data_IF_001419593157
#
_entry.id   IF_001419593157
#
_cell.length_a   1.000
_cell.length_b   1.000
_cell.length_c   1.000
_cell.angle_alpha   90.00
_cell.angle_beta   90.00
_cell.angle_gamma   90.00
#
_symmetry.space_group_name_H-M   'P 1'
#
loop_
_entity.id
_entity.type
_entity.pdbx_description
1 polymer ?
#
# COMPACT_ATOMS: atom_id res chain seq x y z
N UNK A 1 3.65 -7.75 3.07
CA UNK A 1 2.34 -8.62 2.23
C UNK A 1 1.59 -9.29 3.34
N UNK A 2 0.16 -9.34 3.04
CA UNK A 2 -0.35 -10.46 4.32
C UNK A 2 0.03 -11.40 3.00
N UNK A 3 -0.47 -13.20 3.78
CA UNK A 3 -0.19 -14.21 3.55
C UNK A 3 -1.60 -14.70 2.54
N UNK A 4 -1.65 -15.33 1.47
CA UNK A 4 -2.67 -15.53 0.79
C UNK A 4 -2.89 -16.96 0.31
N UNK A 5 -3.92 -17.95 1.13
CA UNK A 5 -4.38 -19.22 0.74
C UNK A 5 -5.17 -18.86 -0.94
N UNK A 6 -5.01 -19.77 -1.67
CA UNK A 6 -5.46 -19.76 -2.57
C UNK A 6 -6.64 -20.70 -2.51
N UNK A 7 -7.92 -20.88 -2.62
CA UNK A 7 -8.83 -22.27 -3.03
C UNK A 7 -9.56 -22.03 -4.32
N UNK A 8 -9.71 -23.44 -4.53
CA UNK A 8 -10.68 -23.82 -5.66
C UNK A 8 -11.71 -24.31 -5.21
N UNK A 9 -13.00 -24.01 -5.86
CA UNK A 9 -13.87 -24.93 -5.71
C UNK A 9 -14.40 -24.91 -4.30
N UNK A 10 -14.74 -24.04 -3.60
CA UNK A 10 -14.87 -23.47 -2.24
C UNK A 10 -16.70 -23.80 -2.28
N UNK A 11 -16.70 -24.46 -1.15
CA UNK A 11 -18.34 -25.32 -0.86
C UNK A 11 -18.42 -24.25 0.50
N UNK A 12 -19.51 -23.74 0.62
CA UNK A 12 -20.37 -23.03 1.63
C UNK A 12 -22.07 -23.39 1.73
N UNK A 13 -22.22 -23.47 3.24
CA UNK A 13 -23.44 -23.56 2.94
C UNK A 13 -24.33 -22.25 3.10
N UNK A 14 -25.35 -22.24 1.96
CA UNK A 14 -26.50 -21.27 2.05
C UNK A 14 -27.00 -20.48 3.46
N UNK A 15 -27.11 -21.52 4.33
CA UNK A 15 -27.49 -20.72 5.74
C UNK A 15 -26.49 -20.18 6.53
N UNK A 16 -25.05 -20.32 6.01
CA UNK A 16 -24.32 -19.37 6.36
C UNK A 16 -23.51 -17.93 5.81
N UNK A 17 -24.52 -17.62 4.74
CA UNK A 17 -24.64 -16.62 4.26
C UNK A 17 -25.88 -15.67 4.40
N UNK A 18 -25.54 -14.70 4.56
CA UNK A 18 -26.30 -13.28 4.62
C UNK A 18 -27.32 -13.05 3.37
N UNK A 19 -28.16 -12.89 3.30
CA UNK A 19 -29.28 -12.62 2.11
C UNK A 19 -28.64 -11.45 1.51
N UNK A 20 -27.95 -9.99 1.97
CA UNK A 20 -26.98 -9.03 1.68
C UNK A 20 -26.28 -9.44 0.67
N UNK A 21 -25.08 -10.39 1.15
CA UNK A 21 -24.05 -11.10 0.40
C UNK A 21 -24.01 -11.57 -0.45
N UNK A 22 -25.56 -12.74 -0.69
CA UNK A 22 -25.65 -13.73 -1.30
C UNK A 22 -26.02 -12.73 -2.26
N UNK A 23 -27.32 -11.87 -2.71
CA UNK A 23 -27.61 -11.01 -3.21
C UNK A 23 -26.11 -10.59 -4.39
N UNK A 24 -25.23 -10.04 -3.81
CA UNK A 24 -24.05 -8.80 -4.10
C UNK A 24 -22.68 -10.24 -4.48
N UNK A 25 -22.96 -11.67 -4.33
CA UNK A 25 -22.22 -12.45 -5.08
C UNK A 25 -22.85 -12.78 -6.42
N UNK A 26 -24.34 -12.85 -6.50
CA UNK A 26 -24.92 -13.25 -7.39
C UNK A 26 -24.52 -12.26 -8.72
N UNK A 27 -24.71 -10.75 -8.16
CA UNK A 27 -24.73 -9.75 -8.96
C UNK A 27 -23.45 -9.66 -9.79
N UNK A 28 -22.26 -9.37 -8.64
CA UNK A 28 -21.11 -9.24 -9.08
C UNK A 28 -19.71 -10.56 -9.87
N UNK A 29 -20.11 -11.43 -9.06
CA UNK A 29 -19.44 -12.60 -9.77
C UNK A 29 -20.47 -14.23 -10.10
N UNK A 30 -21.20 -13.97 -10.80
CA UNK A 30 -22.14 -15.02 -11.05
C UNK A 30 -21.49 -15.64 -11.72
N UNK A 31 -20.68 -15.71 -12.85
CA UNK A 31 -19.91 -16.39 -13.17
C UNK A 31 -19.04 -17.99 -12.59
N UNK A 32 -18.46 -17.17 -11.21
CA UNK A 32 -17.55 -17.60 -9.76
C UNK A 32 -19.02 -18.95 -9.00
N UNK A 33 -19.87 -18.28 -9.26
CA UNK A 33 -20.93 -19.29 -8.41
C UNK A 33 -21.47 -20.39 -9.14
N UNK A 34 -21.55 -21.24 -8.64
CA UNK A 34 -22.21 -22.37 -8.93
C UNK A 34 -23.53 -22.71 -7.58
N UNK A 35 -24.95 -22.97 -8.10
CA UNK A 35 -25.63 -23.46 -7.06
C UNK A 35 -25.59 -25.25 -6.77
N UNK A 36 -25.42 -25.55 -5.74
CA UNK A 36 -25.69 -26.63 -5.16
C UNK A 36 -27.03 -27.26 -4.42
N UNK A 37 -28.01 -26.34 -4.12
CA UNK A 37 -28.88 -27.09 -3.66
C UNK A 37 -28.91 -26.12 -2.49
N UNK A 38 -28.64 -26.79 -1.11
CA UNK A 38 -28.52 -26.14 0.51
C UNK A 38 -26.98 -25.43 0.27
N UNK A 39 -26.48 -25.84 -0.42
CA UNK A 39 -24.80 -25.23 -0.69
C UNK A 39 -24.64 -23.87 -1.73
N UNK A 40 -24.08 -23.32 -2.12
CA UNK A 40 -22.83 -23.05 -3.13
C UNK A 40 -21.82 -23.24 -3.32
N UNK A 41 -20.98 -23.40 -4.61
CA UNK A 41 -19.40 -23.56 -4.91
C UNK A 41 -19.03 -22.38 -5.38
N UNK A 42 -17.89 -21.93 -4.72
CA UNK A 42 -17.22 -20.43 -5.10
C UNK A 42 -15.93 -21.20 -5.75
N UNK A 43 -15.64 -20.70 -6.86
CA UNK A 43 -15.16 -21.68 -7.86
C UNK A 43 -13.99 -21.18 -7.69
N UNK A 44 -13.66 -19.88 -7.48
CA UNK A 44 -11.85 -19.24 -7.29
C UNK A 44 -12.64 -18.26 -6.28
N UNK A 45 -11.50 -18.40 -4.71
CA UNK A 45 -10.99 -17.14 -3.90
C UNK A 45 -9.76 -17.13 -3.16
N UNK A 46 -9.60 -16.35 -2.57
CA UNK A 46 -8.44 -16.38 -1.47
C UNK A 46 -8.72 -15.81 -0.13
N UNK A 47 -8.05 -16.77 0.48
CA UNK A 47 -8.10 -16.82 1.61
C UNK A 47 -7.20 -15.24 2.50
N UNK A 48 -7.10 -14.57 3.46
CA UNK A 48 -6.28 -13.80 3.77
C UNK A 48 -6.45 -13.52 5.27
N UNK A 49 -5.89 -13.18 6.12
CA UNK A 49 -6.04 -12.86 7.41
C UNK A 49 -6.48 -11.30 7.67
N UNK A 50 -7.97 -11.13 8.09
CA UNK A 50 -8.45 -10.46 8.29
C UNK A 50 -8.12 -9.02 9.18
N UNK A 51 -7.54 -7.87 9.31
CA UNK A 51 -6.95 -6.88 9.22
C UNK A 51 -8.55 -5.82 9.42
N UNK A 52 -7.69 -4.54 10.64
CA UNK A 52 -8.97 -3.40 9.93
C UNK A 52 -8.22 -2.43 8.78
N UNK A 53 -8.94 -2.08 8.17
CA UNK A 53 -8.27 -1.19 6.61
C UNK A 53 -7.95 0.09 7.33
N UNK A 54 -6.81 0.69 7.36
CA UNK A 54 -5.88 2.08 7.80
C UNK A 54 -6.62 2.60 7.87
N UNK A 55 -7.55 3.61 6.85
CA UNK A 55 -8.57 4.25 6.28
C UNK A 55 -9.17 4.78 7.47
N UNK A 56 -10.02 2.89 7.76
CA UNK A 56 -11.06 2.82 8.83
C UNK A 56 -10.58 3.01 9.97
N UNK A 57 -9.26 2.57 10.43
CA UNK A 57 -8.28 2.33 11.70
C UNK A 57 -8.47 4.04 12.15
N UNK A 58 -7.87 5.07 11.13
CA UNK A 58 -7.73 6.16 11.57
C UNK A 58 -9.06 7.26 11.72
N UNK A 59 -10.34 7.02 11.41
CA UNK A 59 -11.24 7.88 11.56
C UNK A 59 -11.32 7.69 13.69
N UNK A 60 -10.91 6.70 13.65
CA UNK A 60 -11.34 6.74 15.53
C UNK A 60 -9.79 6.26 16.09
N UNK A 61 -8.91 6.91 15.35
CA UNK A 61 -7.69 6.83 16.48
C UNK A 61 -7.16 8.35 17.10
N UNK A 62 -6.75 8.03 18.31
CA UNK A 62 -5.99 8.71 19.29
C UNK A 62 -4.84 9.73 17.98
N UNK A 63 -4.45 10.71 18.65
CA UNK A 63 -3.29 11.58 18.10
C UNK A 63 -2.04 10.24 18.11
N UNK A 64 -1.55 10.11 18.96
CA UNK A 64 -0.34 9.10 19.11
C UNK A 64 -0.50 7.36 18.43
N UNK A 65 -2.38 7.25 18.15
CA UNK A 65 -2.10 6.03 17.34
C UNK A 65 -2.24 6.35 15.97
N UNK A 66 -2.61 7.74 15.60
CA UNK A 66 -2.41 8.06 14.03
C UNK A 66 -1.38 8.09 13.65
N UNK A 67 -0.29 8.72 14.89
CA UNK A 67 1.15 8.74 14.97
C UNK A 67 1.87 7.54 14.49
N UNK A 68 1.71 6.67 15.20
CA UNK A 68 2.17 5.32 14.78
C UNK A 68 1.69 4.55 13.28
N UNK A 69 0.35 4.54 13.50
CA UNK A 69 0.43 4.15 12.02
C UNK A 69 0.56 4.37 10.67
N UNK A 70 0.54 5.90 11.10
CA UNK A 70 1.52 6.98 9.39
C UNK A 70 2.89 6.48 9.30
N UNK A 71 3.55 6.43 10.46
CA UNK A 71 4.85 6.31 10.76
C UNK A 71 5.10 4.32 10.04
N UNK A 72 4.20 3.96 10.15
CA UNK A 72 3.91 2.06 9.71
C UNK A 72 3.79 2.09 8.43
N UNK A 73 2.96 3.18 8.44
CA UNK A 73 2.68 3.03 6.42
C UNK A 73 3.64 3.09 5.49
N UNK A 74 4.21 4.83 6.54
CA UNK A 74 5.48 4.85 5.51
C UNK A 74 6.07 3.93 5.76
N UNK A 75 7.22 3.40 6.31
CA UNK A 75 7.80 2.37 6.32
C UNK A 75 7.35 0.96 5.71
N UNK A 76 5.97 0.77 6.14
CA UNK A 76 5.40 -0.47 5.04
C UNK A 76 5.53 -0.38 3.44
N UNK A 77 5.54 1.11 2.95
CA UNK A 77 6.01 1.34 1.38
C UNK A 77 7.60 1.13 1.31
N UNK A 78 8.36 1.74 2.30
CA UNK A 78 9.84 1.50 2.05
C UNK A 78 10.60 0.02 1.71
N UNK A 79 9.59 -0.68 2.86
CA UNK A 79 10.13 -1.97 2.69
C UNK A 79 9.49 -2.71 1.95
N UNK A 80 8.56 -2.61 1.12
CA UNK A 80 8.03 -3.34 -0.47
C UNK A 80 8.67 -2.66 -1.36
N UNK A 81 9.12 -1.38 -1.68
CA UNK A 81 10.19 -1.19 -2.15
C UNK A 81 11.40 -1.32 -2.38
N UNK A 82 11.37 -1.36 -1.22
CA UNK A 82 13.16 -2.25 -1.21
C UNK A 82 12.92 -3.73 -1.49
N UNK A 83 11.99 -4.04 -1.19
CA UNK A 83 11.99 -5.56 -1.54
C UNK A 83 11.74 -5.61 -3.15
N UNK A 84 12.10 -4.48 -3.98
CA UNK A 84 11.71 -5.06 -5.00
C UNK A 84 10.09 -4.56 -5.98
N UNK A 85 9.15 -4.16 -4.43
CA UNK A 85 8.09 -4.49 -5.09
C UNK A 85 7.39 -2.96 -4.94
N UNK A 86 7.19 -2.19 -5.99
CA UNK A 86 5.88 -0.87 -5.87
C UNK A 86 4.56 -1.37 -5.55
N UNK A 87 4.11 -0.80 -4.83
CA UNK A 87 2.57 -1.03 -4.61
C UNK A 87 1.32 -0.52 -5.54
N UNK A 88 1.39 0.02 -6.30
CA UNK A 88 0.69 0.87 -7.05
C UNK A 88 -0.27 2.07 -6.70
N UNK A 89 -1.38 1.62 -6.24
CA UNK A 89 -2.22 2.57 -5.68
C UNK A 89 -2.12 2.07 -3.89
N UNK A 90 -1.58 3.26 -3.24
CA UNK A 90 -0.52 3.52 -2.38
C UNK A 90 -1.82 3.80 -1.08
N UNK A 91 -3.39 4.06 -1.90
CA UNK A 91 -4.03 4.45 -1.05
C UNK A 91 -4.37 4.02 0.53
N UNK A 92 -4.33 4.86 1.53
CA UNK A 92 -4.90 3.66 2.98
C UNK A 92 -5.73 2.83 3.00
N UNK A 93 -6.76 2.38 1.85
CA UNK A 93 -8.02 1.56 1.90
C UNK A 93 -7.46 0.66 1.32
N UNK A 94 -6.00 0.34 0.77
CA UNK A 94 -5.12 -0.81 0.73
C UNK A 94 -3.94 -1.37 1.32
N UNK A 95 -3.99 -0.73 2.79
CA UNK A 95 -3.75 -1.54 3.81
C UNK A 95 -4.53 -1.55 4.96
N UNK A 96 -4.63 -2.77 5.96
CA UNK A 96 -4.62 -3.06 7.12
C UNK A 96 -4.02 -2.84 8.47
N UNK A 97 -4.53 -2.83 9.30
CA UNK A 97 -4.13 -2.82 10.70
C UNK A 97 -4.23 -3.84 11.41
N UNK A 98 -2.95 -4.66 11.78
CA UNK A 98 -2.69 -5.64 12.73
C UNK A 98 -3.46 -5.55 13.85
N UNK A 99 -3.81 -6.82 14.84
CA UNK A 99 -3.57 -6.54 16.39
C UNK A 99 -2.46 -5.71 16.68
N UNK A 100 -1.37 -5.81 16.33
CA UNK A 100 0.35 -5.26 17.34
C UNK A 100 0.55 -4.05 16.43
N UNK A 101 -0.26 -3.40 15.85
CA UNK A 101 -0.49 -1.81 15.28
C UNK A 101 0.43 -2.02 13.45
N UNK A 102 0.93 -2.62 13.42
CA UNK A 102 1.58 -3.07 11.92
C UNK A 102 0.85 -2.90 10.63
N UNK A 103 1.17 -2.24 9.70
CA UNK A 103 0.48 -1.80 8.85
C UNK A 103 0.68 -2.60 7.66
N UNK A 104 0.12 -3.49 6.91
CA UNK A 104 0.27 -4.41 6.09
C UNK A 104 -0.80 -4.18 4.84
N UNK A 105 0.35 -3.87 3.83
CA UNK A 105 -0.21 -3.88 2.21
C UNK A 105 -1.03 -5.02 1.76
N UNK A 106 -2.55 -5.48 1.14
CA UNK A 106 -3.47 -6.04 0.48
C UNK A 106 -3.96 -6.04 -0.51
N UNK A 107 -3.66 -4.81 -1.19
CA UNK A 107 -4.52 -5.10 -2.81
C UNK A 107 -3.13 -5.22 -3.69
N UNK A 108 -3.43 -6.38 -4.33
CA UNK A 108 -2.42 -6.98 -5.22
C UNK A 108 -3.04 -6.74 -6.61
N UNK A 109 -3.88 -5.98 -7.33
CA UNK A 109 -4.44 -5.54 -8.60
C UNK A 109 -3.29 -4.84 -9.24
N UNK A 110 -2.60 -3.51 -8.36
CA UNK A 110 -1.87 -2.84 -9.28
C UNK A 110 -0.28 -3.03 -9.10
N UNK A 111 0.38 -4.42 -8.16
CA UNK A 111 1.53 -4.23 -8.21
C UNK A 111 2.49 -4.45 -9.58
N UNK A 112 3.28 -4.13 -9.08
CA UNK A 112 4.68 -4.18 -10.12
C UNK A 112 6.02 -4.46 -9.43
N UNK A 113 6.85 -4.63 -10.46
CA UNK A 113 8.39 -4.59 -9.99
C UNK A 113 8.89 -2.95 -9.73
N UNK A 114 9.51 -2.70 -9.17
CA UNK A 114 10.04 -1.51 -9.02
C UNK A 114 10.83 -1.27 -10.59
N UNK A 115 11.68 -2.59 -10.80
CA UNK A 115 12.20 -2.16 -12.29
C UNK A 115 11.55 -2.18 -13.74
N UNK A 116 10.79 -2.07 -13.68
CA UNK A 116 9.13 -2.12 -14.45
C UNK A 116 9.25 -0.34 -14.38
N UNK A 117 8.85 0.29 -13.20
CA UNK A 117 8.60 1.48 -13.03
C UNK A 117 9.71 2.41 -13.45
N UNK A 118 8.98 3.64 -14.35
CA UNK A 118 10.15 4.52 -15.14
C UNK A 118 9.51 6.12 -13.96
N UNK A 119 10.52 5.79 -12.58
CA UNK A 119 10.27 7.29 -11.58
C UNK A 119 10.54 8.59 -12.17
N UNK A 120 10.04 9.15 -12.19
CA UNK A 120 10.14 10.78 -13.03
C UNK A 120 9.90 11.83 -11.95
N UNK A 121 10.72 13.21 -12.14
CA UNK A 121 10.29 14.29 -11.70
C UNK A 121 8.96 15.09 -12.73
N UNK A 122 8.10 15.85 -12.18
CA UNK A 122 7.25 16.42 -12.35
C UNK A 122 8.23 18.11 -13.01
N UNK A 123 8.39 17.91 -14.31
CA UNK A 123 9.42 18.81 -14.89
C UNK A 123 8.56 20.07 -14.71
N UNK A 124 9.83 21.45 -14.54
CA UNK A 124 9.00 22.73 -13.91
C UNK A 124 8.53 23.33 -15.00
N UNK A 125 7.37 24.10 -14.75
CA UNK A 125 6.57 24.71 -15.65
C UNK A 125 7.55 25.96 -16.30
N UNK A 126 7.73 25.94 -17.85
CA UNK A 126 8.19 27.27 -18.82
C UNK A 126 7.67 28.71 -18.36
N UNK A 127 6.25 28.95 -18.38
CA UNK A 127 5.68 29.99 -18.18
C UNK A 127 4.20 29.91 -17.05
N UNK A 128 4.16 30.76 -17.03
CA UNK A 128 2.56 30.69 -15.69
C UNK A 128 1.74 29.95 -16.49
N UNK A 129 1.24 30.02 -17.87
CA UNK A 129 0.03 29.13 -17.72
C UNK A 129 0.04 28.13 -17.93
N UNK A 130 1.09 27.24 -18.00
CA UNK A 130 1.38 25.62 -17.50
C UNK A 130 1.68 25.50 -16.35
N UNK A 131 1.25 26.17 -15.41
CA UNK A 131 1.42 26.12 -13.84
C UNK A 131 -0.21 26.49 -13.78
N UNK A 132 -1.10 26.64 -14.62
CA UNK A 132 -2.81 26.87 -14.52
C UNK A 132 -3.62 25.88 -15.34
N UNK A 133 -2.66 24.87 -15.85
CA UNK A 133 -3.52 24.02 -16.86
C UNK A 133 -3.79 22.85 -16.43
N UNK A 134 -5.59 22.68 -16.95
CA UNK A 134 -6.24 21.05 -16.26
C UNK A 134 -5.67 19.78 -16.85
N UNK A 135 -4.45 20.21 -17.58
CA UNK A 135 -3.86 18.61 -18.24
C UNK A 135 -2.18 18.86 -18.48
N UNK A 136 -2.03 17.76 -18.08
CA UNK A 136 0.21 17.68 -17.84
C UNK A 136 0.21 17.95 -19.16
N UNK A 137 1.03 19.13 -19.29
CA UNK A 137 1.80 19.84 -20.37
C UNK A 137 3.29 19.01 -21.00
N UNK A 138 3.56 18.29 -19.88
CA UNK A 138 4.55 16.78 -20.66
C UNK A 138 4.06 15.54 -20.94
N UNK A 139 4.59 14.96 -21.37
CA UNK A 139 4.57 13.44 -22.11
C UNK A 139 4.47 12.38 -20.80
N UNK A 140 3.71 11.62 -20.91
CA UNK A 140 3.48 10.84 -19.68
C UNK A 140 3.23 8.92 -19.88
N UNK A 141 4.30 8.49 -20.18
CA UNK A 141 3.91 7.11 -20.69
C UNK A 141 3.13 5.92 -19.49
N UNK A 142 3.21 5.17 -19.93
CA UNK A 142 2.04 3.84 -18.71
C UNK A 142 2.89 3.62 -17.68
N UNK A 143 4.36 3.59 -17.76
CA UNK A 143 4.99 3.10 -16.69
C UNK A 143 5.90 4.36 -15.78
N UNK A 144 5.54 5.66 -16.31
CA UNK A 144 5.59 6.61 -15.42
C UNK A 144 5.39 6.91 -14.54
N UNK A 145 6.06 7.35 -12.95
CA UNK A 145 5.29 7.62 -11.84
C UNK A 145 6.23 8.56 -11.29
N UNK A 146 5.22 9.29 -10.89
CA UNK A 146 5.53 11.01 -10.18
C UNK A 146 5.41 11.03 -8.96
N UNK A 147 6.49 10.68 -7.87
CA UNK A 147 6.32 10.27 -6.41
C UNK A 147 5.74 11.65 -5.72
N UNK A 148 6.00 12.96 -6.69
CA UNK A 148 5.34 13.93 -6.05
C UNK A 148 3.96 14.79 -6.21
N UNK A 149 3.40 13.41 -7.03
CA UNK A 149 1.99 13.94 -6.81
C UNK A 149 1.65 12.87 -5.58
N UNK A 150 2.07 11.80 -5.60
CA UNK A 150 1.55 10.97 -3.87
C UNK A 150 1.11 12.02 -2.87
N UNK A 151 1.75 13.12 -2.68
CA UNK A 151 1.36 14.32 -1.95
C UNK A 151 0.06 14.48 -1.94
N UNK A 152 -0.66 14.71 -3.16
CA UNK A 152 -1.87 15.48 -3.46
C UNK A 152 -2.86 14.44 -2.99
N UNK A 153 -2.73 13.15 -3.13
CA UNK A 153 -4.16 12.02 -2.49
C UNK A 153 -3.90 11.68 -1.36
N UNK A 154 -2.72 11.24 -0.68
CA UNK A 154 -2.42 10.76 0.42
C UNK A 154 -2.42 11.58 1.38
N UNK A 155 -2.01 13.45 1.19
CA UNK A 155 -2.00 14.30 2.13
C UNK A 155 -2.87 15.39 2.06
N UNK A 156 -4.01 15.02 2.32
CA UNK A 156 -5.02 15.71 2.17
C UNK A 156 -5.72 16.40 3.82
N UNK A 157 -5.42 15.68 4.70
CA UNK A 157 -5.56 16.03 5.72
C UNK A 157 -3.76 16.70 6.53
N UNK A 158 -4.09 17.74 7.00
CA UNK A 158 -2.94 18.89 7.46
C UNK A 158 -2.18 17.99 8.59
N UNK A 159 -2.51 17.25 9.94
CA UNK A 159 -2.26 16.10 10.47
C UNK A 159 -1.02 15.33 9.65
N UNK A 160 -2.30 14.37 8.88
CA UNK A 160 -1.19 13.57 8.22
C UNK A 160 0.06 14.14 7.30
N UNK A 161 -0.43 15.33 6.50
CA UNK A 161 0.55 15.48 6.05
C UNK A 161 2.05 16.04 6.51
N UNK A 162 1.50 16.67 7.98
CA UNK A 162 2.44 17.33 8.64
C UNK A 162 3.53 15.40 9.28
N UNK A 163 3.10 14.77 9.63
CA UNK A 163 3.83 13.31 10.22
C UNK A 163 4.35 13.14 8.64
N UNK A 164 3.91 12.40 7.43
CA UNK A 164 4.62 12.08 5.98
C UNK A 164 5.40 13.16 6.04
N UNK A 165 4.99 14.48 6.08
CA UNK A 165 6.54 15.56 5.09
C UNK A 165 7.99 15.30 6.37
N UNK A 166 7.31 14.95 7.64
CA UNK A 166 8.16 15.37 8.76
C UNK A 166 9.05 13.89 8.94
N UNK A 167 8.79 12.51 8.47
CA UNK A 167 9.22 11.14 9.17
C UNK A 167 9.44 10.56 7.34
N UNK A 168 8.64 10.97 6.47
CA UNK A 168 8.38 9.93 5.44
C UNK A 168 8.68 10.89 3.93
N UNK A 169 9.18 12.14 3.88
CA UNK A 169 8.91 13.06 3.04
C UNK A 169 9.77 12.79 1.96
N UNK A 170 10.78 11.58 1.79
CA UNK A 170 11.74 10.74 1.01
C UNK A 170 10.97 10.21 -0.37
N UNK A 171 9.47 9.43 0.43
CA UNK A 171 8.74 8.75 -0.53
C UNK A 171 7.98 10.00 -1.71
N UNK A 172 8.24 11.69 -1.18
CA UNK A 172 7.57 12.00 -2.46
C UNK A 172 8.58 12.75 -2.98
N UNK A 173 10.09 11.92 -3.48
CA UNK A 173 11.21 12.48 -3.86
C UNK A 173 11.18 11.25 -4.94
N UNK A 174 11.00 11.32 -6.26
CA UNK A 174 11.67 10.54 -7.62
C UNK A 174 13.20 9.98 -7.39
N UNK A 175 14.31 10.45 -6.74
CA UNK A 175 15.28 10.51 -6.34
C UNK A 175 15.50 9.68 -5.42
N UNK A 176 14.82 9.14 -4.42
CA UNK A 176 14.38 8.21 -3.65
C UNK A 176 14.47 7.20 -4.21
N UNK A 177 13.08 7.05 -5.00
CA UNK A 177 12.93 5.51 -5.65
C UNK A 177 13.58 5.39 -6.99
N UNK A 178 14.53 6.27 -7.42
CA UNK A 178 15.32 5.75 -8.34
C UNK A 178 17.00 5.56 -7.69
N UNK A 179 17.36 5.61 -7.10
CA UNK A 179 18.59 5.33 -5.80
C UNK A 179 18.32 3.94 -5.36
N UNK A 180 16.78 3.55 -5.03
CA UNK A 180 16.66 1.86 -4.46
C UNK A 180 16.49 1.91 -6.01
N UNK A 181 16.02 1.20 -6.84
CA UNK A 181 15.87 1.02 -7.97
C UNK A 181 17.32 0.48 -8.30
N UNK A 182 18.54 1.54 -8.97
CA UNK A 182 19.62 1.57 -8.79
C UNK A 182 20.31 0.25 -8.44
N UNK A 183 20.28 0.39 -6.91
CA UNK A 183 20.53 -0.62 -5.72
C UNK A 183 20.01 -1.80 -5.97
N UNK A 184 18.52 -2.02 -6.29
CA UNK A 184 18.68 -3.27 -7.12
C UNK A 184 18.64 -3.89 -8.01
N UNK A 185 19.19 -3.07 -9.01
CA UNK A 185 19.42 -3.42 -10.02
C UNK A 185 20.90 -3.83 -10.63
N UNK A 186 21.78 -3.49 -9.15
CA UNK A 186 23.19 -3.34 -9.06
C UNK A 186 22.95 -5.02 -8.22
N UNK A 187 22.14 -5.41 -8.10
CA UNK A 187 21.99 -6.87 -7.39
C UNK A 187 21.86 -6.58 -5.46
N UNK A 188 21.44 -5.77 -5.35
CA UNK A 188 21.57 -5.47 -3.59
C UNK A 188 20.18 -5.51 -3.22
N UNK A 189 20.43 -6.40 -2.18
CA UNK A 189 19.53 -7.14 -1.20
C UNK A 189 19.49 -6.49 0.35
N UNK A 190 18.44 -5.43 0.33
CA UNK A 190 17.99 -4.06 1.75
C UNK A 190 18.00 -5.12 2.75
N UNK A 191 18.39 -4.81 4.05
CA UNK A 191 18.07 -5.41 5.20
C UNK A 191 16.54 -4.99 5.48
N UNK A 192 15.75 -5.97 5.83
CA UNK A 192 14.51 -5.30 6.32
C UNK A 192 14.33 -6.58 7.85
N UNK A 193 14.30 -5.27 8.67
CA UNK A 193 13.94 -5.36 10.06
C UNK A 193 12.75 -5.98 10.99
N UNK A 194 12.09 -7.48 11.34
CA UNK A 194 11.13 -7.48 11.93
C UNK A 194 10.98 -6.68 13.01
N UNK A 195 11.85 -5.58 13.58
CA UNK A 195 11.56 -4.93 15.00
C UNK A 195 11.83 -3.44 14.70
N UNK A 196 11.84 -2.69 15.81
CA UNK A 196 11.68 -1.10 15.34
C UNK A 196 13.69 -1.09 15.35
N UNK A 197 13.92 -0.17 14.66
CA UNK A 197 14.86 0.92 14.43
C UNK A 197 15.67 1.13 15.21
N UNK A 198 14.93 1.50 16.62
CA UNK A 198 15.24 2.29 18.25
C UNK A 198 15.89 0.84 19.02
N UNK A 199 15.33 -0.69 18.70
CA UNK A 199 15.91 -1.65 18.92
C UNK A 199 17.44 -2.08 19.09
N UNK A 200 17.65 -1.59 17.70
CA UNK A 200 18.77 -2.04 16.93
C UNK A 200 20.48 -2.11 17.95
N UNK A 201 21.08 -2.72 17.98
CA UNK A 201 22.03 -2.87 19.39
C UNK A 201 23.07 -1.46 18.47
N UNK A 202 23.09 -1.52 17.95
CA UNK A 202 24.13 0.03 17.15
C UNK A 202 23.25 1.02 17.86
N UNK A 203 22.24 1.45 18.42
CA UNK A 203 22.06 2.59 18.93
C UNK A 203 21.45 2.75 20.59
N UNK A 204 21.72 1.46 20.94
CA UNK A 204 21.53 1.03 22.58
C UNK A 204 22.87 0.50 23.22
N UNK A 205 24.28 0.39 21.93
CA UNK A 205 25.15 -0.34 23.20
C UNK A 205 26.61 1.12 23.14
N UNK A 206 25.93 2.02 22.74
CA UNK A 206 26.45 3.34 23.12
C UNK A 206 26.28 3.51 24.50
N UNK A 207 25.72 3.42 24.72
CA UNK A 207 25.51 4.40 26.49
C UNK A 207 26.09 3.27 27.68
N UNK A 208 26.65 2.14 27.18
CA UNK A 208 27.56 1.38 28.01
C UNK A 208 28.98 0.98 27.70
N UNK A 209 29.48 2.19 27.07
CA UNK A 209 30.92 2.06 26.83
C UNK A 209 32.00 3.71 27.79
#
# INVERSE_FOLDING_TARGET
MADTQEFENFVISKSSISDELMAELLKEAPSQIEDLGDNILIRHLYMERKMIPLNIYMDNASDTQLHNALNEYGWAIKQLAAANIFPGDMLFKNFGVTRHGRVVFYDYDEICYMTEVNFRKIPEPLYPEQELSGEPWYSIGEQDVFPEEFASFICQNEKIRHYLQQYHADLFSADYWQKLQNRILAGHVEDVYAYREELRFCHNLNEVA
#
